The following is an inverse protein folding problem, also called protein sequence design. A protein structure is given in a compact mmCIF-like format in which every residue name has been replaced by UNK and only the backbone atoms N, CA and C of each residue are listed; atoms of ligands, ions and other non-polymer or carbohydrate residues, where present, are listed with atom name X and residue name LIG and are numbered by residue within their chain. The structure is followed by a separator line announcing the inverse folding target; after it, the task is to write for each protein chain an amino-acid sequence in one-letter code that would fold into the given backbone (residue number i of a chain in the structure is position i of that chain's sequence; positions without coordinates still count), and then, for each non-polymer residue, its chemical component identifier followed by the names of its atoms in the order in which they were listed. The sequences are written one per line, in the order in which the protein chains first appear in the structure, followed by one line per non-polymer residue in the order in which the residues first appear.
data_IF_995962608360
#
_entry.id   IF_995962608360
#
_cell.length_a   1.000
_cell.length_b   1.000
_cell.length_c   1.000
_cell.angle_alpha   90.00
_cell.angle_beta   90.00
_cell.angle_gamma   90.00
#
_symmetry.space_group_name_H-M   'P 1'
#
loop_
_entity.id
_entity.type
_entity.pdbx_description
1 polymer ?
#
# COMPACT_ATOMS: atom_id res chain seq x y z
N UNK A 1 32.22 15.52 4.91
CA UNK A 1 31.51 15.62 3.19
C UNK A 1 31.30 16.92 2.95
N UNK A 2 31.22 18.17 2.54
CA UNK A 2 30.85 19.48 2.50
C UNK A 2 29.66 18.96 1.56
N UNK A 3 28.12 19.60 1.95
CA UNK A 3 27.21 19.58 1.46
C UNK A 3 26.97 19.77 0.15
N UNK A 4 26.72 19.83 -1.17
CA UNK A 4 26.37 20.29 -2.80
C UNK A 4 26.01 21.72 -2.40
N UNK A 5 25.64 22.22 -3.36
CA UNK A 5 24.78 23.70 -3.13
C UNK A 5 23.15 22.98 -3.20
N UNK A 6 23.22 22.16 -4.13
CA UNK A 6 21.61 21.41 -3.69
C UNK A 6 20.96 20.87 -2.51
N UNK A 7 22.22 20.12 -2.00
CA UNK A 7 21.95 19.89 -0.85
C UNK A 7 21.70 21.16 0.64
N UNK A 8 22.36 21.68 0.48
CA UNK A 8 21.94 22.63 1.32
C UNK A 8 21.35 23.66 1.05
N UNK A 9 20.30 23.69 -0.28
CA UNK A 9 19.13 24.72 -0.03
C UNK A 9 18.18 23.73 0.22
N UNK A 10 18.51 22.25 0.06
CA UNK A 10 17.29 21.35 0.70
C UNK A 10 17.13 21.43 2.46
N UNK A 11 18.67 21.52 2.90
CA UNK A 11 18.94 21.52 4.24
C UNK A 11 18.33 22.84 5.04
N UNK A 12 18.62 24.10 4.28
CA UNK A 12 17.90 25.50 4.88
C UNK A 12 16.98 25.88 4.35
N UNK A 13 16.27 25.49 3.26
CA UNK A 13 15.11 25.88 2.81
C UNK A 13 13.75 25.81 4.20
N UNK A 14 13.37 26.75 4.39
CA UNK A 14 11.87 26.13 5.76
C UNK A 14 10.55 26.53 5.37
N UNK A 15 10.75 27.36 4.91
CA UNK A 15 9.28 28.49 4.32
C UNK A 15 8.73 27.76 3.76
N UNK A 16 8.68 26.94 3.24
CA UNK A 16 8.16 26.02 1.52
C UNK A 16 8.02 24.79 1.68
N UNK A 17 7.31 23.99 1.41
CA UNK A 17 6.94 22.53 0.95
C UNK A 17 8.25 22.07 0.07
N UNK A 18 8.91 20.74 -0.25
CA UNK A 18 10.00 20.95 -0.97
C UNK A 18 10.00 19.27 -0.95
N UNK A 19 10.33 18.68 -2.83
CA UNK A 19 10.45 17.29 -3.18
C UNK A 19 11.73 17.47 -3.58
N UNK A 20 12.04 16.66 -3.14
CA UNK A 20 13.58 16.34 -3.28
C UNK A 20 14.19 14.50 -4.10
N UNK A 21 13.76 14.91 -5.29
CA UNK A 21 14.34 13.71 -6.02
C UNK A 21 16.18 13.14 -6.01
N UNK A 22 15.98 12.23 -5.54
CA UNK A 22 17.21 11.60 -5.34
C UNK A 22 17.89 10.23 -5.48
N UNK A 23 18.80 10.28 -6.62
CA UNK A 23 19.02 8.37 -7.04
C UNK A 23 19.47 7.66 -5.59
N UNK A 24 19.98 6.60 -5.42
CA UNK A 24 20.61 5.85 -4.79
C UNK A 24 21.67 6.21 -4.13
N UNK A 25 22.01 5.89 -3.11
CA UNK A 25 23.68 6.81 -2.54
C UNK A 25 24.01 7.99 -3.04
N UNK A 26 22.98 9.24 -3.07
CA UNK A 26 23.00 10.30 -3.29
C UNK A 26 22.41 11.21 -2.15
N UNK A 27 22.91 10.84 -0.98
CA UNK A 27 23.19 11.35 0.21
C UNK A 27 21.80 11.90 1.06
N UNK A 28 20.20 10.89 0.39
CA UNK A 28 19.38 11.79 0.46
C UNK A 28 18.73 11.31 2.47
N UNK A 29 19.58 10.53 2.98
CA UNK A 29 18.98 10.59 4.65
C UNK A 29 20.21 11.39 5.64
N UNK A 30 21.60 11.77 4.88
CA UNK A 30 22.45 12.91 5.20
C UNK A 30 21.93 14.56 5.00
N UNK A 31 20.99 14.39 3.91
CA UNK A 31 20.38 15.68 4.05
C UNK A 31 18.72 15.77 4.76
N UNK A 32 18.06 14.91 5.23
CA UNK A 32 17.24 14.72 5.94
C UNK A 32 17.46 14.82 7.29
N UNK A 33 18.87 14.11 7.86
CA UNK A 33 19.70 14.54 9.35
C UNK A 33 19.81 15.95 9.29
N UNK A 34 20.64 16.51 8.32
CA UNK A 34 21.27 17.45 8.61
C UNK A 34 20.18 19.03 8.48
N UNK A 35 18.80 19.02 7.62
CA UNK A 35 17.57 19.34 7.71
C UNK A 35 17.42 19.57 9.33
N UNK A 36 16.99 17.99 10.23
CA UNK A 36 16.33 18.18 11.09
C UNK A 36 17.34 19.14 12.44
N UNK A 37 18.39 18.64 12.13
CA UNK A 37 19.33 19.40 13.02
C UNK A 37 19.33 20.85 13.14
N UNK A 38 19.19 21.07 11.93
CA UNK A 38 19.14 22.67 11.25
C UNK A 38 18.19 23.61 11.81
N UNK A 39 16.87 23.25 11.57
CA UNK A 39 15.81 23.12 12.34
C UNK A 39 15.81 23.59 13.80
N UNK A 40 16.06 22.79 14.33
CA UNK A 40 17.00 22.77 16.23
C UNK A 40 17.83 24.24 15.74
N UNK A 41 18.61 24.13 15.21
CA UNK A 41 19.64 25.53 15.52
C UNK A 41 19.20 26.91 14.99
N UNK A 42 18.61 26.87 13.65
CA UNK A 42 18.32 27.84 13.24
C UNK A 42 16.88 28.67 13.34
N UNK A 43 15.55 27.92 13.57
CA UNK A 43 14.47 27.99 14.07
C UNK A 43 14.32 27.76 15.48
N UNK A 44 14.97 27.03 15.84
CA UNK A 44 14.78 26.65 17.82
C UNK A 44 13.35 25.89 17.61
N UNK A 45 12.92 25.17 16.75
CA UNK A 45 11.97 23.96 16.88
C UNK A 45 12.57 22.98 17.76
N UNK A 46 11.76 22.83 18.99
CA UNK A 46 11.96 21.50 19.63
C UNK A 46 11.84 20.56 18.91
N UNK A 47 12.85 19.18 19.72
CA UNK A 47 12.80 17.76 19.23
C UNK A 47 11.64 17.09 19.09
N UNK A 48 10.48 16.96 19.64
CA UNK A 48 8.72 16.53 19.79
C UNK A 48 8.29 17.11 18.88
N UNK A 49 8.64 18.58 18.08
CA UNK A 49 7.84 19.30 17.12
C UNK A 49 8.06 19.23 16.37
N UNK A 50 8.98 17.86 15.71
CA UNK A 50 9.64 18.12 14.52
C UNK A 50 9.38 15.94 14.18
N UNK A 51 8.03 15.71 13.14
CA UNK A 51 7.92 14.40 12.67
C UNK A 51 9.16 14.08 12.13
N UNK A 52 9.82 13.20 11.49
CA UNK A 52 10.48 12.28 10.75
C UNK A 52 9.48 10.85 10.32
N UNK A 53 8.66 10.63 9.09
CA UNK A 53 8.51 9.52 9.00
C UNK A 53 9.08 8.96 7.61
N UNK A 54 9.16 7.57 7.40
CA UNK A 54 9.65 6.71 6.60
C UNK A 54 8.70 5.56 6.08
N UNK A 55 9.63 4.46 5.46
CA UNK A 55 8.67 3.36 4.56
C UNK A 55 8.63 2.37 5.55
N UNK A 56 10.00 2.23 6.25
CA UNK A 56 10.56 0.94 6.72
C UNK A 56 11.06 0.77 8.13
N UNK A 57 10.86 0.19 9.37
CA UNK A 57 11.14 0.50 10.27
C UNK A 57 12.95 0.15 10.44
N UNK A 58 13.79 -0.39 9.82
CA UNK A 58 14.97 -0.41 9.62
C UNK A 58 15.66 0.95 9.14
N UNK A 59 15.10 1.90 8.22
CA UNK A 59 15.19 3.17 7.79
C UNK A 59 14.94 4.35 9.05
N UNK A 60 13.61 4.30 9.84
CA UNK A 60 13.14 4.43 10.90
C UNK A 60 14.64 5.13 11.46
N UNK A 61 14.88 3.65 11.68
CA UNK A 61 16.28 3.10 13.28
C UNK A 61 17.21 3.79 12.65
N UNK A 62 17.68 3.26 11.52
CA UNK A 62 19.13 4.12 11.22
C UNK A 62 19.31 5.62 10.52
N UNK A 63 17.86 6.46 10.68
CA UNK A 63 17.78 7.54 10.43
C UNK A 63 17.77 8.41 12.11
N UNK A 64 17.27 7.72 13.13
CA UNK A 64 17.29 8.27 14.53
C UNK A 64 18.88 7.94 15.13
N UNK A 65 18.86 6.74 14.79
CA UNK A 65 21.12 6.36 15.06
C UNK A 65 21.39 8.08 14.55
N UNK A 66 21.45 7.61 13.12
CA UNK A 66 22.15 9.32 12.43
C UNK A 66 21.82 10.23 13.24
N UNK A 67 20.58 10.94 13.98
CA UNK A 67 20.31 11.84 14.28
C UNK A 67 20.91 12.00 15.44
N UNK A 68 20.74 10.84 16.66
CA UNK A 68 21.37 10.91 18.15
C UNK A 68 22.73 10.92 18.20
N UNK A 69 24.06 10.16 17.39
CA UNK A 69 24.96 10.26 16.68
C UNK A 69 25.38 12.07 16.63
N UNK A 70 24.65 12.66 15.73
CA UNK A 70 24.86 14.16 15.22
C UNK A 70 24.06 14.79 16.78
N UNK A 71 23.58 15.16 17.53
CA UNK A 71 23.96 15.20 18.67
C UNK A 71 24.20 15.71 19.56
N UNK A 72 24.74 13.89 20.11
CA UNK A 72 25.97 13.63 20.93
C UNK A 72 27.58 14.60 20.77
N UNK A 73 27.35 14.75 19.31
CA UNK A 73 28.59 15.17 19.36
C UNK A 73 28.69 17.04 18.83
N UNK A 74 27.47 17.64 19.27
CA UNK A 74 27.42 19.10 19.13
C UNK A 74 27.30 19.50 21.22
N UNK A 75 27.80 20.73 21.27
CA UNK A 75 27.75 20.80 23.10
C UNK A 75 27.03 22.63 22.88
N UNK A 76 26.49 22.94 24.37
CA UNK A 76 25.81 24.15 24.54
C UNK A 76 24.41 23.61 24.49
N UNK A 77 23.72 24.61 25.89
CA UNK A 77 22.09 24.57 25.99
C UNK A 77 21.37 24.28 24.50
N UNK A 78 21.45 24.61 24.03
CA UNK A 78 20.35 24.17 22.77
C UNK A 78 20.15 22.26 22.42
N UNK A 79 21.61 21.68 22.61
CA UNK A 79 21.98 20.56 22.03
C UNK A 79 21.84 19.48 22.80
N UNK A 80 22.17 20.38 24.28
CA UNK A 80 21.79 19.44 25.20
C UNK A 80 20.21 19.25 26.06
N UNK A 81 19.73 20.04 25.40
CA UNK A 81 18.13 19.68 25.94
C UNK A 81 17.47 19.17 24.16
N UNK A 82 18.21 19.17 23.77
CA UNK A 82 17.77 18.28 22.35
C UNK A 82 18.29 16.96 22.35
N UNK A 83 19.53 16.58 23.11
CA UNK A 83 19.84 15.17 23.46
C UNK A 83 19.26 14.51 24.38
N UNK A 84 18.50 15.43 25.27
CA UNK A 84 17.80 15.34 26.49
C UNK A 84 16.17 14.87 25.68
N UNK A 85 15.47 15.42 24.89
CA UNK A 85 14.34 15.48 24.55
C UNK A 85 14.43 14.24 23.56
N UNK A 86 15.43 13.91 22.70
CA UNK A 86 16.01 13.09 21.67
C UNK A 86 14.86 11.32 22.38
N UNK A 87 14.91 11.11 23.22
CA UNK A 87 14.24 9.86 23.75
C UNK A 87 13.04 9.99 23.13
N UNK A 88 12.03 10.97 23.29
CA UNK A 88 10.43 10.88 23.06
C UNK A 88 10.51 11.53 21.55
N UNK A 89 11.37 11.74 20.43
CA UNK A 89 11.83 12.42 19.66
C UNK A 89 10.80 11.65 18.15
N UNK A 90 9.98 11.92 17.54
CA UNK A 90 8.89 11.33 16.36
C UNK A 90 9.60 11.03 14.94
N UNK A 91 10.43 9.78 15.28
CA UNK A 91 10.98 9.35 13.97
C UNK A 91 11.11 8.08 14.24
N UNK A 92 9.72 8.13 12.90
CA UNK A 92 9.01 6.69 12.99
C UNK A 92 8.50 6.17 11.47
N UNK A 93 7.72 4.97 11.42
CA UNK A 93 7.45 4.73 10.13
C UNK A 93 6.08 5.15 9.99
N UNK A 94 5.27 5.33 8.94
CA UNK A 94 4.09 5.56 8.13
C UNK A 94 3.27 5.40 9.18
N UNK A 95 2.97 3.97 9.20
CA UNK A 95 2.17 2.90 9.91
C UNK A 95 2.17 3.27 11.69
N UNK A 96 3.61 3.32 12.28
CA UNK A 96 3.48 3.65 13.58
C UNK A 96 2.79 5.26 13.88
N UNK A 97 3.08 5.82 13.22
CA UNK A 97 2.56 7.17 13.69
C UNK A 97 0.97 7.44 13.17
N UNK A 98 0.69 6.68 12.34
CA UNK A 98 -1.35 6.43 11.91
C UNK A 98 -1.61 5.59 13.24
N UNK A 99 -0.55 4.89 13.59
CA UNK A 99 -1.18 3.92 14.93
C UNK A 99 -1.28 4.63 16.11
N UNK A 100 -0.02 6.01 16.14
CA UNK A 100 -0.27 6.68 17.58
C UNK A 100 -1.75 7.49 17.17
N UNK A 101 -1.28 7.97 16.10
CA UNK A 101 -2.87 8.84 15.55
C UNK A 101 -4.51 8.33 16.49
N UNK A 102 -4.29 7.31 15.77
CA UNK A 102 -5.70 6.22 15.96
C UNK A 102 -5.95 6.08 18.03
N UNK A 103 -4.76 5.56 18.06
CA UNK A 103 -4.82 5.54 19.90
C UNK A 103 -4.59 6.42 20.91
N UNK A 104 -4.33 8.01 20.03
CA UNK A 104 -4.55 9.47 20.93
C UNK A 104 -6.09 9.71 20.69
N UNK A 105 -6.77 9.27 19.48
CA UNK A 105 -8.33 9.62 19.38
C UNK A 105 -8.90 8.70 19.15
N UNK A 106 -9.49 7.43 19.39
CA UNK A 106 -10.04 6.13 19.69
C UNK A 106 -11.56 6.26 19.31
N UNK A 107 -12.02 6.80 19.73
CA UNK A 107 -13.20 7.41 19.92
C UNK A 107 -13.70 8.07 18.99
N UNK A 108 -13.06 9.14 18.16
CA UNK A 108 -13.57 10.13 17.25
C UNK A 108 -13.23 8.76 15.61
N UNK A 109 -12.37 8.04 16.14
CA UNK A 109 -11.98 7.45 14.85
C UNK A 109 -12.83 5.94 14.52
N UNK A 110 -13.99 5.78 15.66
CA UNK A 110 -15.02 4.67 15.86
C UNK A 110 -14.22 3.37 15.99
N UNK A 111 -12.57 3.42 16.84
CA UNK A 111 -12.19 2.18 17.68
C UNK A 111 -12.36 1.86 19.09
N UNK A 112 -11.91 0.83 19.25
CA UNK A 112 -11.84 0.14 20.70
C UNK A 112 -10.54 0.64 21.50
N UNK A 113 -10.58 1.54 22.48
CA UNK A 113 -9.39 1.94 23.67
C UNK A 113 -8.66 0.65 23.56
N UNK A 114 -7.15 0.62 23.00
CA UNK A 114 -6.76 -0.55 23.27
C UNK A 114 -6.57 -1.65 22.06
N UNK A 115 -7.42 -0.80 21.15
CA UNK A 115 -6.84 -2.00 19.76
C UNK A 115 -5.74 -2.90 19.30
N UNK A 116 -5.40 -3.39 19.13
CA UNK A 116 -4.23 -4.20 18.43
C UNK A 116 -4.01 -3.80 17.14
N UNK A 117 -2.99 -3.84 16.47
CA UNK A 117 -2.37 -3.77 14.77
C UNK A 117 -2.06 -4.97 14.98
N UNK A 118 -2.94 -5.76 13.63
CA UNK A 118 -2.92 -7.39 13.48
C UNK A 118 -1.75 -7.49 12.72
N UNK A 119 -1.29 -8.88 12.64
CA UNK A 119 -0.15 -9.03 11.81
C UNK A 119 -0.95 -9.96 10.64
N UNK A 120 -0.30 -9.93 9.82
CA UNK A 120 -0.69 -11.10 8.22
C UNK A 120 -1.21 -12.42 8.32
N UNK A 121 -0.73 -13.11 9.42
CA UNK A 121 -1.49 -14.64 10.11
C UNK A 121 -2.48 -14.22 10.84
N UNK A 122 -2.33 -13.09 11.75
CA UNK A 122 -3.97 -13.01 12.29
C UNK A 122 -4.72 -12.83 11.71
N UNK A 123 -4.82 -11.74 10.41
CA UNK A 123 -5.88 -11.60 9.47
C UNK A 123 -5.89 -12.45 8.72
N UNK A 124 -5.25 -13.46 8.43
CA UNK A 124 -5.73 -14.67 7.58
C UNK A 124 -6.23 -15.70 8.09
N UNK A 125 -5.95 -15.76 9.61
CA UNK A 125 -6.71 -16.62 10.70
C UNK A 125 -8.45 -16.29 10.77
N UNK A 126 -8.38 -14.58 10.83
CA UNK A 126 -9.85 -14.40 10.87
C UNK A 126 -10.69 -13.92 9.68
N UNK A 127 -9.76 -14.16 8.28
CA UNK A 127 -10.72 -14.52 7.00
C UNK A 127 -10.83 -15.85 7.15
N UNK A 128 -10.23 -16.68 7.43
CA UNK A 128 -10.40 -18.36 6.97
C UNK A 128 -11.35 -18.40 8.22
N UNK A 129 -11.64 -17.91 8.91
CA UNK A 129 -12.69 -18.50 10.56
C UNK A 129 -14.19 -17.88 10.17
N UNK A 130 -13.88 -16.73 9.24
CA UNK A 130 -15.26 -15.74 8.98
C UNK A 130 -15.54 -16.73 7.72
N UNK A 131 -15.10 -17.11 6.92
CA UNK A 131 -15.33 -17.87 5.52
C UNK A 131 -15.69 -19.22 6.29
N UNK A 132 -14.75 -19.95 6.78
CA UNK A 132 -15.46 -21.62 7.53
C UNK A 132 -17.44 -21.15 8.37
N UNK A 133 -16.98 -19.81 8.95
CA UNK A 133 -18.90 -19.54 9.69
C UNK A 133 -19.61 -19.00 8.19
N UNK A 134 -19.49 -17.98 7.50
CA UNK A 134 -20.00 -18.31 6.28
C UNK A 134 -20.60 -19.79 5.57
N UNK A 135 -19.58 -20.47 5.42
CA UNK A 135 -19.96 -21.71 4.86
C UNK A 135 -21.08 -22.92 5.52
N UNK A 136 -20.23 -22.86 7.05
CA UNK A 136 -20.55 -24.38 7.77
C UNK A 136 -21.96 -23.75 8.93
N UNK A 137 -22.24 -22.48 9.10
CA UNK A 137 -23.03 -22.03 10.25
C UNK A 137 -24.40 -21.49 9.16
N UNK A 138 -25.33 -21.85 9.87
CA UNK A 138 -26.38 -21.39 9.62
C UNK A 138 -27.09 -20.13 9.38
N UNK A 139 -27.11 -19.98 7.92
CA UNK A 139 -26.87 -18.34 7.65
C UNK A 139 -28.71 -17.93 7.65
N UNK A 140 -29.02 -16.96 7.39
CA UNK A 140 -30.25 -16.60 7.07
C UNK A 140 -30.88 -16.80 5.29
N UNK A 141 -31.97 -17.25 5.76
CA UNK A 141 -32.47 -18.15 4.55
C UNK A 141 -32.06 -18.01 2.88
N UNK A 142 -32.36 -16.44 2.66
CA UNK A 142 -31.82 -15.70 1.42
C UNK A 142 -30.47 -15.87 1.08
N UNK A 143 -29.49 -15.91 2.36
CA UNK A 143 -28.26 -16.05 2.36
C UNK A 143 -27.89 -17.50 2.05
N UNK A 144 -28.37 -18.11 2.60
CA UNK A 144 -28.09 -19.75 2.27
C UNK A 144 -28.31 -20.71 1.08
N UNK A 145 -29.48 -19.77 0.68
CA UNK A 145 -29.92 -20.27 -0.93
C UNK A 145 -28.67 -19.37 -1.58
N UNK A 146 -28.49 -18.36 -1.63
CA UNK A 146 -26.85 -17.90 -2.20
C UNK A 146 -26.06 -18.59 -2.39
N UNK A 147 -25.29 -19.24 -0.92
CA UNK A 147 -24.24 -19.88 -1.02
C UNK A 147 -23.72 -20.89 -1.78
N UNK A 148 -25.96 -22.21 -1.32
CA UNK A 148 -25.91 -23.27 -1.94
C UNK A 148 -25.40 -22.80 -3.90
N UNK A 149 -25.85 -21.61 -4.28
CA UNK A 149 -25.98 -21.18 -5.33
C UNK A 149 -24.55 -21.07 -6.18
N UNK A 150 -23.77 -20.53 -5.69
CA UNK A 150 -22.80 -19.69 -5.61
C UNK A 150 -21.70 -21.23 -5.50
N UNK A 151 -21.89 -22.21 -4.27
CA UNK A 151 -20.93 -23.56 -4.32
C UNK A 151 -21.63 -24.92 -5.56
N UNK A 152 -22.35 -24.37 -5.84
CA UNK A 152 -22.42 -25.01 -7.07
C UNK A 152 -22.00 -25.09 -8.41
N UNK A 153 -21.63 -24.11 -8.47
CA UNK A 153 -20.83 -23.22 -9.69
C UNK A 153 -19.40 -23.40 -9.30
N UNK A 154 -19.15 -22.80 -8.22
CA UNK A 154 -17.30 -22.80 -7.87
C UNK A 154 -17.08 -23.73 -6.64
N UNK A 155 -16.11 -24.19 -6.44
CA UNK A 155 -15.68 -24.94 -5.60
C UNK A 155 -15.65 -23.84 -4.35
N UNK A 156 -14.92 -24.05 -2.86
CA UNK A 156 -15.38 -23.55 -1.65
C UNK A 156 -14.10 -22.81 -1.95
N UNK A 157 -12.68 -23.77 -2.44
CA UNK A 157 -11.07 -22.37 -2.61
C UNK A 157 -11.18 -21.80 -3.91
N UNK A 158 -12.06 -21.79 -4.86
CA UNK A 158 -12.19 -20.53 -5.69
C UNK A 158 -12.91 -19.27 -4.81
N UNK A 159 -14.39 -19.78 -4.78
CA UNK A 159 -14.85 -18.62 -3.52
C UNK A 159 -14.53 -18.04 -2.52
N UNK A 160 -13.60 -18.94 -1.48
CA UNK A 160 -12.83 -17.88 -0.43
C UNK A 160 -12.00 -17.43 -0.81
N UNK A 161 -11.08 -17.51 -2.36
CA UNK A 161 -9.93 -16.85 -3.00
C UNK A 161 -10.83 -15.55 -3.77
N UNK A 162 -11.71 -15.56 -4.27
CA UNK A 162 -12.23 -14.12 -4.79
C UNK A 162 -13.00 -13.47 -3.82
N UNK A 163 -13.64 -13.96 -2.78
CA UNK A 163 -13.86 -13.16 -1.50
C UNK A 163 -12.86 -12.56 -0.66
N UNK A 164 -11.60 -13.10 -0.64
CA UNK A 164 -10.23 -12.76 -0.13
C UNK A 164 -10.09 -11.75 -0.94
N UNK A 165 -9.79 -11.02 -2.44
CA UNK A 165 -9.15 -10.33 -3.21
C UNK A 165 -9.84 -9.20 -3.39
N UNK A 166 -11.61 -9.45 -3.28
CA UNK A 166 -12.43 -8.50 -2.86
C UNK A 166 -12.43 -7.67 -1.47
N UNK A 167 -12.37 -8.58 -0.94
CA UNK A 167 -11.65 -7.85 0.92
C UNK A 167 -10.69 -6.80 0.54
N UNK A 168 -9.66 -7.58 -0.08
CA UNK A 168 -8.10 -6.69 -0.24
C UNK A 168 -8.20 -5.50 -0.96
N UNK A 169 -9.26 -5.49 -1.79
CA UNK A 169 -9.43 -4.35 -2.66
C UNK A 169 -10.81 -3.21 -2.10
N UNK A 170 -11.11 -3.66 -0.98
CA UNK A 170 -12.29 -2.91 -0.30
C UNK A 170 -12.49 -1.78 -0.82
N UNK A 171 -11.28 -0.59 -0.78
CA UNK A 171 -11.58 0.62 -0.98
C UNK A 171 -11.81 0.77 -2.67
N UNK A 172 -11.60 0.19 -3.46
CA UNK A 172 -11.58 -0.02 -4.89
C UNK A 172 -13.02 -0.45 -5.07
N UNK A 173 -13.29 -1.33 -4.51
CA UNK A 173 -14.83 -2.18 -4.80
C UNK A 173 -15.75 -0.95 -4.03
N UNK A 174 -15.65 -0.01 -2.86
CA UNK A 174 -16.73 0.96 -2.09
C UNK A 174 -18.00 1.28 -2.89
N UNK A 175 -17.63 1.74 -4.21
CA UNK A 175 -19.14 1.92 -5.22
C UNK A 175 -19.72 0.61 -5.49
N UNK A 176 -18.68 -0.57 -5.61
CA UNK A 176 -19.95 -2.02 -5.71
C UNK A 176 -20.80 -1.99 -4.47
N UNK A 177 -19.81 -1.99 -3.50
CA UNK A 177 -20.63 -2.42 -1.93
C UNK A 177 -21.74 -1.07 -1.81
N UNK A 178 -21.14 -0.03 -1.93
CA UNK A 178 -22.68 0.91 -2.12
C UNK A 178 -23.65 0.41 -3.15
N UNK A 179 -23.71 -0.35 -4.11
CA UNK A 179 -24.53 -0.59 -5.02
C UNK A 179 -25.63 -1.75 -4.09
N UNK A 180 -24.75 -2.51 -3.60
CA UNK A 180 -25.80 -3.93 -2.85
C UNK A 180 -26.54 -3.24 -1.86
N UNK A 181 -26.47 -2.03 -1.49
CA UNK A 181 -27.75 -1.69 -1.18
C UNK A 181 -29.23 -1.34 -1.88
N UNK A 182 -28.94 -1.49 -3.16
CA UNK A 182 -29.83 -1.13 -4.44
C UNK A 182 -30.68 -2.18 -4.48
N UNK A 183 -31.42 -1.87 -5.75
CA UNK A 183 -32.25 -3.25 -6.23
C UNK A 183 -31.25 -3.93 -7.23
N UNK A 184 -31.66 -5.49 -7.73
CA UNK A 184 -31.06 -6.29 -8.42
C UNK A 184 -30.44 -5.91 -9.97
N UNK A 185 -31.17 -5.34 -10.34
CA UNK A 185 -30.72 -4.93 -11.66
C UNK A 185 -29.27 -3.85 -11.44
N UNK A 186 -29.53 -2.77 -10.50
CA UNK A 186 -28.68 -1.75 -10.39
C UNK A 186 -27.30 -2.44 -9.86
N UNK A 187 -27.19 -3.63 -8.97
CA UNK A 187 -25.84 -4.38 -8.78
C UNK A 187 -25.55 -4.88 -9.74
N UNK A 188 -26.62 -5.44 -10.59
CA UNK A 188 -26.27 -5.95 -12.35
C UNK A 188 -25.58 -5.21 -13.39
N UNK A 189 -25.75 -3.98 -13.23
CA UNK A 189 -25.31 -3.37 -14.07
C UNK A 189 -24.12 -2.30 -13.65
N UNK A 190 -23.99 -2.39 -11.85
CA UNK A 190 -22.75 -1.55 -11.77
C UNK A 190 -21.88 -2.72 -11.81
N UNK A 191 -21.80 -3.82 -11.66
CA UNK A 191 -20.73 -5.20 -11.97
C UNK A 191 -20.29 -4.78 -13.31
N UNK A 192 -21.18 -5.13 -14.33
CA UNK A 192 -21.15 -4.90 -15.78
C UNK A 192 -20.18 -3.73 -15.92
N UNK A 193 -20.78 -2.79 -15.86
CA UNK A 193 -19.82 -1.65 -15.72
C UNK A 193 -18.44 -1.79 -15.21
N UNK A 194 -18.57 -2.14 -14.22
CA UNK A 194 -16.92 -2.89 -13.40
C UNK A 194 -15.90 -3.54 -14.34
N UNK A 195 -16.49 -4.89 -14.43
CA UNK A 195 -15.83 -5.67 -15.45
C UNK A 195 -16.00 -5.40 -17.08
N UNK A 196 -16.46 -4.31 -17.37
CA UNK A 196 -16.16 -3.85 -18.68
C UNK A 196 -14.68 -3.15 -18.72
N UNK A 197 -14.88 -2.03 -17.89
CA UNK A 197 -14.20 -0.78 -17.19
C UNK A 197 -12.49 -1.61 -16.85
N UNK A 198 -12.45 -3.13 -16.42
CA UNK A 198 -11.25 -3.39 -15.77
C UNK A 198 -10.90 -4.20 -17.55
N UNK A 199 -11.43 -5.30 -17.94
CA UNK A 199 -11.80 -6.14 -19.77
C UNK A 199 -10.79 -4.35 -20.30
N UNK A 200 -11.41 -3.56 -20.75
CA UNK A 200 -10.86 -2.25 -21.57
C UNK A 200 -9.77 -1.85 -21.13
N UNK A 201 -9.41 -1.85 -20.12
CA UNK A 201 -8.12 -1.65 -19.46
C UNK A 201 -6.78 -2.52 -19.85
N UNK A 202 -7.24 -3.65 -19.54
CA UNK A 202 -6.05 -4.98 -19.64
C UNK A 202 -5.92 -4.78 -20.79
N UNK A 203 -6.87 -4.87 -22.25
CA UNK A 203 -6.59 -4.31 -23.60
C UNK A 203 -6.05 -2.99 -24.14
N UNK A 204 -6.08 -1.88 -23.52
CA UNK A 204 -5.73 -1.02 -24.12
C UNK A 204 -3.74 -1.37 -23.66
N UNK A 205 -3.53 -2.09 -22.13
CA UNK A 205 -2.05 -2.25 -21.77
C UNK A 205 -1.36 -3.14 -22.18
N UNK A 206 -2.23 -4.10 -22.78
CA UNK A 206 -2.11 -5.12 -23.91
C UNK A 206 -1.51 -5.09 -24.78
N UNK A 207 -2.32 -4.15 -25.16
CA UNK A 207 -2.08 -2.97 -26.99
C UNK A 207 -0.58 -2.88 -27.13
N UNK A 208 -0.60 -1.63 -26.14
CA UNK A 208 0.78 -0.97 -25.71
C UNK A 208 2.04 -1.82 -25.39
N UNK A 209 2.17 -2.71 -25.03
CA UNK A 209 3.23 -3.61 -24.67
C UNK A 209 3.57 -4.52 -25.91
N UNK A 210 4.74 -3.92 -26.04
CA UNK A 210 5.44 -4.56 -27.15
C UNK A 210 6.20 -6.08 -27.59
N UNK A 211 6.35 -6.57 -26.40
CA UNK A 211 6.49 -8.12 -25.87
C UNK A 211 5.53 -8.30 -26.22
N UNK A 212 4.10 -8.22 -26.17
CA UNK A 212 2.63 -9.01 -26.46
C UNK A 212 2.31 -8.64 -27.91
N UNK A 213 2.44 -7.59 -28.84
CA UNK A 213 1.96 -7.46 -29.43
C UNK A 213 3.01 -8.25 -30.49
N UNK A 214 4.18 -8.39 -30.30
CA UNK A 214 5.42 -9.00 -31.35
C UNK A 214 4.97 -10.62 -30.89
N UNK A 215 4.51 -11.37 -29.99
CA UNK A 215 4.24 -12.62 -29.68
C UNK A 215 2.82 -12.57 -31.01
N UNK A 216 2.16 -11.94 -30.69
CA UNK A 216 0.36 -11.65 -31.72
C UNK A 216 0.96 -11.59 -33.53
N UNK A 217 1.91 -10.89 -33.24
CA UNK A 217 2.90 -10.82 -34.99
C UNK A 217 3.12 -11.91 -35.30
N UNK A 218 3.73 -12.77 -34.20
CA UNK A 218 4.28 -14.02 -34.94
C UNK A 218 3.39 -15.41 -34.69
N UNK A 219 2.50 -15.45 -34.22
CA UNK A 219 1.94 -15.99 -34.44
C UNK A 219 0.52 -15.56 -35.35
N UNK A 220 0.30 -14.70 -36.06
CA UNK A 220 -0.19 -14.27 -37.10
C UNK A 220 0.45 -14.82 -38.85
N UNK A 221 1.80 -14.47 -38.76
CA UNK A 221 2.99 -14.88 -39.47
C UNK A 221 3.23 -16.40 -39.77
N UNK A 222 2.74 -17.07 -38.14
CA UNK A 222 2.18 -18.71 -38.11
C UNK A 222 1.55 -19.23 -39.07
N UNK A 223 0.64 -18.39 -38.41
CA UNK A 223 -1.06 -18.80 -39.38
C UNK A 223 -0.66 -18.39 -40.39
N UNK A 224 -0.19 -17.45 -41.16
CA UNK A 224 -0.63 -17.24 -42.53
C UNK A 224 0.27 -18.36 -43.31
N UNK A 225 1.36 -18.79 -42.48
CA UNK A 225 2.49 -19.91 -42.92
C UNK A 225 1.72 -21.15 -43.23
N UNK A 226 0.67 -21.54 -42.48
CA UNK A 226 0.04 -22.77 -42.83
C UNK A 226 -1.13 -22.73 -42.55
N UNK A 227 -1.46 -22.01 -43.71
CA UNK A 227 -2.95 -21.68 -44.29
C UNK A 227 -3.10 -23.20 -45.42
N UNK A 228 -3.94 -24.15 -44.85
CA UNK A 228 -4.24 -25.30 -45.82
C UNK A 228 -3.30 -26.59 -45.63
N UNK A 229 -4.43 -27.95 -44.90
CA UNK A 229 -4.28 -28.83 -45.21
C UNK A 229 -2.53 -29.69 -45.13
N UNK A 230 -1.71 -28.97 -44.72
CA UNK A 230 -0.29 -29.33 -43.86
C UNK A 230 -0.02 -28.72 -42.29
N UNK A 231 -1.55 -29.26 -41.65
CA UNK A 231 -1.06 -28.99 -40.17
C UNK A 231 -0.76 -29.82 -39.59
N UNK A 232 0.97 -30.12 -39.28
CA UNK A 232 1.44 -31.23 -38.73
C UNK A 232 1.21 -31.07 -37.48
N UNK A 233 1.14 -30.42 -36.63
CA UNK A 233 0.21 -30.64 -35.04
C UNK A 233 -0.99 -31.27 -35.35
N UNK A 234 -2.26 -31.78 -36.30
CA UNK A 234 -3.33 -32.45 -36.47
C UNK A 234 -2.66 -33.83 -36.18
N UNK A 235 -1.13 -34.10 -36.76
CA UNK A 235 -0.53 -35.68 -36.78
C UNK A 235 -0.28 -35.86 -35.15
N UNK A 236 -0.23 -35.12 -34.00
CA UNK A 236 -0.29 -35.28 -32.28
C UNK A 236 -1.33 -35.23 -31.71
N UNK A 237 -2.61 -34.49 -32.23
CA UNK A 237 -3.68 -34.78 -31.39
C UNK A 237 -4.56 -36.36 -31.69
#
# INVERSE_FOLDING_TARGET
MAATERQKEAITTHDRSLVVTAGAGTGKTYVLVQKYLHLIETRGVEVPSILALTFTEKAAAEMRERIRRELSQRRGPVWEKAAEDFMIAPVQTFHSFCAQVLREFPIEAGLEPGFIVLDERQVSRIHARAFEELVHSPQPGTVNDAIITVLSIFDQGTVRKMLSEMYGKRLSYDRFFATLAGGQDQVLDSWIAEVSSFRDREIRDLQQDRSFCLAVSILLNLAARYEGTDDRAAAYL
#
